data_IF_306651721602
#
_entry.id   IF_306651721602
#
_cell.length_a   1.000
_cell.length_b   1.000
_cell.length_c   1.000
_cell.angle_alpha   90.00
_cell.angle_beta   90.00
_cell.angle_gamma   90.00
#
_symmetry.space_group_name_H-M   'P 1'
#
loop_
_entity.id
_entity.type
_entity.pdbx_description
1 polymer ?
#
# COMPACT_ATOMS: atom_id res chain seq x y z
N UNK A 1 19.07 25.69 -37.52
CA UNK A 1 17.80 26.52 -36.51
C UNK A 1 18.10 26.16 -35.44
N UNK A 2 18.87 26.58 -33.91
CA UNK A 2 19.55 26.03 -32.87
C UNK A 2 18.52 26.40 -32.00
N UNK A 3 17.72 25.52 -31.65
CA UNK A 3 17.28 25.61 -30.16
C UNK A 3 18.00 25.45 -29.22
N UNK A 4 18.02 26.09 -27.95
CA UNK A 4 18.49 26.96 -26.92
C UNK A 4 19.06 25.86 -25.42
N UNK A 5 19.94 26.55 -25.42
CA UNK A 5 20.87 25.25 -24.90
C UNK A 5 20.08 25.37 -23.47
N UNK A 6 19.48 26.05 -22.95
CA UNK A 6 18.58 26.02 -21.60
C UNK A 6 17.39 25.05 -21.78
N UNK A 7 17.05 24.28 -22.62
CA UNK A 7 15.90 23.17 -22.87
C UNK A 7 16.46 22.33 -22.63
N UNK A 8 18.03 22.01 -23.04
CA UNK A 8 18.53 20.34 -22.64
C UNK A 8 18.63 19.77 -21.66
N UNK A 9 18.34 20.02 -20.46
CA UNK A 9 18.32 19.72 -19.38
C UNK A 9 17.08 19.22 -19.24
N UNK A 10 15.83 19.83 -19.07
CA UNK A 10 14.45 19.53 -19.42
C UNK A 10 14.12 18.69 -20.29
N UNK A 11 14.74 18.53 -21.72
CA UNK A 11 14.31 17.89 -22.95
C UNK A 11 14.92 16.18 -22.14
N UNK A 12 16.54 16.46 -21.91
CA UNK A 12 16.83 14.50 -21.50
C UNK A 12 16.17 14.08 -20.32
N UNK A 13 15.44 15.32 -18.90
CA UNK A 13 14.43 14.27 -18.29
C UNK A 13 13.54 13.97 -18.95
N UNK A 14 12.71 14.27 -19.45
CA UNK A 14 11.35 14.20 -19.73
C UNK A 14 11.56 12.69 -20.95
N UNK A 15 12.83 12.85 -21.67
CA UNK A 15 13.30 11.69 -22.54
C UNK A 15 13.27 10.22 -21.62
N UNK A 16 14.45 10.58 -20.32
CA UNK A 16 14.82 9.49 -19.28
C UNK A 16 13.11 9.36 -18.53
N UNK A 17 12.68 9.89 -17.93
CA UNK A 17 11.02 9.62 -18.39
C UNK A 17 10.28 8.84 -18.43
N UNK A 18 10.03 9.01 -19.67
CA UNK A 18 9.24 8.53 -20.82
C UNK A 18 10.09 6.97 -21.28
N UNK A 19 11.60 6.62 -21.12
CA UNK A 19 12.58 5.57 -21.14
C UNK A 19 11.92 4.76 -20.21
N UNK A 20 12.39 5.16 -18.74
CA UNK A 20 12.13 4.17 -17.87
C UNK A 20 10.58 3.95 -16.98
N UNK A 21 9.24 4.57 -17.74
CA UNK A 21 8.05 4.39 -17.87
C UNK A 21 7.75 3.30 -18.34
N UNK A 22 8.26 3.18 -20.20
CA UNK A 22 8.34 2.50 -20.97
C UNK A 22 8.94 1.02 -20.39
N UNK A 23 10.26 1.28 -19.84
CA UNK A 23 10.85 -0.54 -19.31
C UNK A 23 10.11 -0.73 -18.55
N UNK A 24 9.37 0.48 -17.76
CA UNK A 24 8.69 -0.51 -16.66
C UNK A 24 7.35 -1.13 -17.11
N UNK A 25 6.41 -0.45 -18.29
CA UNK A 25 5.56 -0.76 -18.65
C UNK A 25 5.43 -2.63 -19.15
N UNK A 26 6.90 -2.53 -19.87
CA UNK A 26 7.10 -3.23 -20.73
C UNK A 26 7.87 -4.76 -20.14
N UNK A 27 8.00 -4.05 -18.80
CA UNK A 27 8.28 -5.59 -17.83
C UNK A 27 7.20 -6.03 -17.16
N UNK A 28 6.70 -5.08 -17.19
CA UNK A 28 4.53 -5.32 -16.28
C UNK A 28 4.05 -6.33 -17.14
N UNK A 29 4.07 -5.49 -18.49
CA UNK A 29 3.08 -6.61 -19.41
C UNK A 29 3.92 -8.18 -19.38
N UNK A 30 5.25 -8.14 -19.29
CA UNK A 30 6.43 -9.42 -19.53
C UNK A 30 5.46 -10.15 -18.50
N UNK A 31 5.50 -9.87 -17.55
CA UNK A 31 5.48 -10.54 -16.13
C UNK A 31 3.92 -10.80 -16.23
N UNK A 32 3.05 -10.19 -16.24
CA UNK A 32 1.65 -10.53 -16.46
C UNK A 32 1.56 -11.55 -17.60
N UNK A 33 1.93 -11.65 -18.86
CA UNK A 33 1.85 -12.40 -19.75
C UNK A 33 2.52 -13.74 -19.87
N UNK A 34 3.58 -13.49 -18.67
CA UNK A 34 4.31 -15.14 -18.91
C UNK A 34 3.64 -15.93 -17.24
N UNK A 35 2.83 -15.10 -16.62
CA UNK A 35 2.44 -15.73 -15.08
C UNK A 35 1.10 -16.80 -15.24
N UNK A 36 0.71 -16.74 -16.77
CA UNK A 36 -0.52 -17.45 -16.62
C UNK A 36 0.34 -18.92 -17.03
N UNK A 37 1.62 -19.45 -17.34
CA UNK A 37 2.06 -20.31 -18.17
C UNK A 37 2.40 -21.34 -17.37
N UNK A 38 2.01 -22.74 -17.32
CA UNK A 38 2.66 -23.94 -16.58
C UNK A 38 4.38 -23.87 -16.84
N UNK A 39 4.91 -24.47 -15.54
CA UNK A 39 4.70 -25.23 -14.60
C UNK A 39 4.24 -23.95 -13.52
N UNK A 40 3.19 -24.11 -12.58
CA UNK A 40 3.45 -23.60 -11.38
C UNK A 40 3.72 -24.14 -10.12
N UNK A 41 4.87 -23.09 -9.88
CA UNK A 41 5.41 -23.46 -8.41
C UNK A 41 4.76 -23.32 -7.37
N UNK A 42 3.39 -23.95 -6.80
CA UNK A 42 2.89 -24.20 -5.49
C UNK A 42 3.40 -23.65 -4.43
N UNK A 43 4.90 -24.28 -4.25
CA UNK A 43 5.94 -24.45 -2.89
C UNK A 43 6.26 -23.01 -3.28
N UNK A 44 6.78 -22.39 -4.01
CA UNK A 44 7.70 -21.39 -4.17
C UNK A 44 6.20 -20.02 -3.68
N UNK A 45 5.12 -19.62 -4.33
CA UNK A 45 4.05 -19.03 -4.01
C UNK A 45 3.57 -19.07 -2.91
N UNK A 46 3.35 -20.30 -1.74
CA UNK A 46 2.75 -20.41 -0.49
C UNK A 46 4.30 -19.68 0.21
N UNK A 47 5.47 -20.21 0.32
CA UNK A 47 6.91 -19.28 0.63
C UNK A 47 6.85 -18.07 0.56
N UNK A 48 6.08 -17.42 -0.29
CA UNK A 48 6.63 -15.69 -0.73
C UNK A 48 4.87 -15.52 -0.12
N UNK A 49 3.80 -15.78 0.17
CA UNK A 49 2.62 -16.04 0.46
C UNK A 49 3.33 -15.54 2.18
N UNK A 50 3.79 -16.57 2.65
CA UNK A 50 3.99 -16.54 4.07
C UNK A 50 5.18 -15.86 4.50
N UNK A 51 5.93 -15.46 4.11
CA UNK A 51 7.25 -14.86 4.12
C UNK A 51 6.65 -13.00 4.47
N UNK A 52 5.98 -12.71 2.72
CA UNK A 52 5.49 -11.77 2.72
C UNK A 52 4.66 -11.09 4.35
N UNK A 53 3.36 -12.13 4.42
CA UNK A 53 2.09 -12.19 5.22
C UNK A 53 2.75 -12.23 6.20
N UNK A 54 3.60 -13.07 7.00
CA UNK A 54 3.57 -13.56 8.36
C UNK A 54 4.77 -12.08 9.19
N UNK A 55 5.36 -12.04 8.05
CA UNK A 55 6.49 -11.07 8.43
C UNK A 55 5.77 -9.37 9.15
N UNK A 56 4.62 -8.94 8.04
CA UNK A 56 3.80 -7.57 8.55
C UNK A 56 2.88 -7.63 9.31
N UNK A 57 2.75 -9.19 9.93
CA UNK A 57 1.48 -9.45 10.60
C UNK A 57 2.17 -8.39 12.16
N UNK A 58 2.90 -8.32 13.02
CA UNK A 58 3.20 -7.83 14.00
C UNK A 58 3.01 -6.39 13.86
N UNK A 59 3.60 -5.41 12.79
CA UNK A 59 3.82 -4.53 12.67
C UNK A 59 2.19 -3.75 12.00
N UNK A 60 1.39 -4.34 11.77
CA UNK A 60 0.08 -4.20 10.98
C UNK A 60 -0.85 -4.16 12.59
N UNK A 61 -0.65 -5.49 13.59
CA UNK A 61 -1.25 -5.76 14.88
C UNK A 61 -1.28 -4.25 15.51
N UNK A 62 0.16 -3.91 15.75
CA UNK A 62 0.85 -2.97 16.60
C UNK A 62 0.45 -1.52 16.14
N UNK A 63 0.68 -1.45 14.93
CA UNK A 63 -0.49 0.48 14.14
C UNK A 63 -1.64 0.00 14.28
N UNK A 64 -2.27 -0.88 14.12
CA UNK A 64 -3.94 -1.02 14.40
C UNK A 64 -4.48 -0.97 15.83
N UNK A 65 -3.45 -1.61 16.83
CA UNK A 65 -3.99 -1.33 18.33
C UNK A 65 -3.78 0.13 18.45
N UNK A 66 -2.61 0.64 18.25
CA UNK A 66 -2.44 2.56 18.58
C UNK A 66 -3.49 2.79 18.12
N UNK A 67 -3.75 2.86 16.28
CA UNK A 67 -4.67 3.80 15.90
C UNK A 67 -6.28 3.53 16.58
N UNK A 68 -6.68 2.19 17.06
CA UNK A 68 -8.06 1.99 17.41
C UNK A 68 -8.35 2.80 18.55
N UNK A 69 -7.11 2.77 19.67
CA UNK A 69 -7.05 3.30 21.08
C UNK A 69 -7.05 4.86 20.52
N UNK A 70 -6.42 5.09 19.63
CA UNK A 70 -6.89 6.97 19.81
C UNK A 70 -7.88 7.38 18.84
N UNK A 71 -8.77 5.77 17.87
CA UNK A 71 -10.02 6.29 17.19
C UNK A 71 -11.11 6.07 18.34
N UNK A 72 -10.76 5.35 19.47
CA UNK A 72 -12.08 5.01 20.89
C UNK A 72 -11.85 6.65 21.24
N UNK A 73 -11.11 6.48 21.58
CA UNK A 73 -10.74 8.30 22.73
C UNK A 73 -10.89 9.20 22.11
N UNK A 74 -11.19 9.86 20.58
CA UNK A 74 -11.47 10.77 19.38
C UNK A 74 -12.83 10.99 19.55
N UNK A 75 -13.42 9.53 19.36
CA UNK A 75 -14.97 9.26 19.36
C UNK A 75 -15.91 9.13 20.15
N UNK A 76 -15.22 8.90 21.54
CA UNK A 76 -15.58 8.96 22.83
C UNK A 76 -16.17 10.97 22.93
N UNK A 77 -15.25 11.35 23.21
CA UNK A 77 -15.25 12.67 23.19
C UNK A 77 -16.10 13.41 21.82
N UNK A 78 -16.59 12.91 20.49
CA UNK A 78 -17.40 13.41 19.84
C UNK A 78 -18.66 13.16 20.35
N UNK A 79 -19.03 11.62 20.56
CA UNK A 79 -20.38 11.31 21.29
C UNK A 79 -20.79 11.89 22.51
N UNK A 80 -19.94 11.97 23.05
CA UNK A 80 -20.39 12.64 24.37
C UNK A 80 -21.33 13.93 24.27
N UNK A 81 -21.04 15.21 23.46
CA UNK A 81 -21.57 16.17 23.17
C UNK A 81 -23.36 15.44 22.23
N UNK A 82 -23.18 14.41 22.00
CA UNK A 82 -23.96 13.64 21.65
C UNK A 82 -25.29 13.40 22.14
N UNK A 83 -24.58 13.07 23.77
CA UNK A 83 -25.48 12.18 24.73
C UNK A 83 -25.71 10.74 24.22
N UNK A 84 -24.49 10.33 23.22
CA UNK A 84 -24.50 8.93 22.62
C UNK A 84 -23.77 8.03 22.49
N UNK A 85 -22.87 8.26 23.99
CA UNK A 85 -21.69 7.40 24.77
C UNK A 85 -22.12 6.00 24.29
N UNK A 86 -23.04 5.29 24.41
CA UNK A 86 -23.20 3.71 24.00
C UNK A 86 -22.99 3.25 22.59
N UNK A 87 -22.82 4.26 21.63
CA UNK A 87 -22.26 3.56 20.22
C UNK A 87 -21.20 3.98 19.80
N UNK A 88 -20.09 4.69 20.93
CA UNK A 88 -18.96 4.82 20.53
C UNK A 88 -18.24 3.22 20.12
N UNK A 89 -18.44 2.08 20.65
CA UNK A 89 -18.04 0.78 19.58
C UNK A 89 -18.35 0.53 18.56
N UNK A 90 -19.94 0.05 18.66
CA UNK A 90 -20.08 -0.02 16.95
C UNK A 90 -19.92 1.17 16.29
N UNK A 91 -19.75 2.49 16.07
CA UNK A 91 -19.44 3.50 15.27
C UNK A 91 -17.24 3.31 15.00
N UNK A 92 -16.70 3.47 16.00
CA UNK A 92 -15.01 2.64 15.54
C UNK A 92 -15.38 1.71 15.11
N UNK A 93 -15.83 0.35 15.48
CA UNK A 93 -15.82 -1.13 15.13
C UNK A 93 -16.09 -0.77 13.09
N UNK A 94 -17.14 -0.28 13.18
CA UNK A 94 -17.43 0.38 11.91
C UNK A 94 -16.42 1.00 10.83
N UNK A 95 -15.87 1.82 11.55
CA UNK A 95 -15.01 2.95 10.80
C UNK A 95 -13.79 2.44 10.57
N UNK A 96 -13.14 1.70 12.15
CA UNK A 96 -12.09 0.75 11.18
C UNK A 96 -11.73 0.05 10.35
N UNK A 97 -13.00 -1.14 10.18
CA UNK A 97 -13.48 -2.31 9.56
C UNK A 97 -13.56 -2.26 7.57
N UNK A 98 -14.57 -0.81 7.69
CA UNK A 98 -14.63 0.06 6.40
C UNK A 98 -13.64 0.75 5.97
N UNK A 99 -12.78 1.14 6.71
CA UNK A 99 -12.09 2.70 6.40
C UNK A 99 -9.94 2.02 6.13
N UNK A 100 -9.75 1.79 7.34
CA UNK A 100 -8.24 2.49 8.33
C UNK A 100 -8.22 0.78 8.25
N UNK A 101 -8.62 -0.31 8.42
CA UNK A 101 -8.03 -1.68 8.01
C UNK A 101 -7.78 -1.83 6.85
N UNK A 102 -8.13 -1.47 5.67
CA UNK A 102 -7.94 -1.85 4.30
C UNK A 102 -6.80 -0.69 4.21
N UNK A 103 -7.13 0.48 4.54
CA UNK A 103 -5.97 1.52 4.12
C UNK A 103 -4.55 0.98 4.91
N UNK A 104 -4.46 0.62 6.22
CA UNK A 104 -3.35 0.16 7.06
C UNK A 104 -2.89 -1.30 5.80
N UNK A 105 -3.47 -1.91 6.00
CA UNK A 105 -3.45 -3.18 4.57
C UNK A 105 -2.51 -2.73 3.90
N UNK A 106 -3.14 -2.19 3.03
CA UNK A 106 -2.53 -1.69 1.69
C UNK A 106 -1.31 -0.96 1.86
N UNK A 107 -1.14 -0.30 2.80
CA UNK A 107 0.25 0.47 3.03
C UNK A 107 1.04 -0.21 3.46
N UNK A 108 1.07 -1.33 4.06
CA UNK A 108 2.19 -2.20 5.40
C UNK A 108 2.90 -2.74 4.21
N UNK A 109 1.60 -3.55 3.09
CA UNK A 109 1.85 -4.32 1.80
C UNK A 109 2.89 -3.73 1.01
N UNK A 110 2.28 -2.72 0.62
CA UNK A 110 3.24 -1.93 -0.39
C UNK A 110 4.53 -1.34 0.49
N UNK A 111 4.19 -1.11 1.22
CA UNK A 111 6.02 -0.42 2.00
C UNK A 111 6.79 -1.85 2.23
N UNK A 112 6.74 -2.99 2.59
CA UNK A 112 7.29 -4.31 2.97
C UNK A 112 7.68 -4.69 1.30
N UNK A 113 6.74 -4.86 0.40
CA UNK A 113 7.31 -5.62 -0.79
C UNK A 113 7.63 -4.35 -1.49
N UNK A 114 7.37 -3.27 -1.35
CA UNK A 114 9.03 -1.83 -2.12
C UNK A 114 10.13 -2.39 -1.33
N UNK A 115 10.48 -2.37 -0.56
CA UNK A 115 11.43 -3.11 0.57
C UNK A 115 12.57 -4.20 0.35
N UNK A 116 11.31 -5.16 0.27
CA UNK A 116 12.10 -6.19 -0.01
C UNK A 116 12.01 -7.16 -1.32
N UNK A 117 12.18 -5.99 -2.92
CA UNK A 117 12.26 -6.04 -3.50
C UNK A 117 13.12 -5.33 -4.33
N UNK A 118 13.82 -4.74 -3.36
CA UNK A 118 15.13 -3.30 -4.00
C UNK A 118 16.23 -4.03 -3.81
#
# INVERSE_FOLDING_TARGET
MKLPFFLAPVQTGLERFFTEMGRFALMLWRVLAWTPRPPYDWRQLTTQMMRVGVQSVPVVLLTAMFTGMVMALQSFRVLVRFSAEGYVGSLVALSVVRELAPVLGALMIAGRCGSAMG
#
